data_IF_885292766270
#
_entry.id   IF_885292766270
#
_cell.length_a   1.000
_cell.length_b   1.000
_cell.length_c   1.000
_cell.angle_alpha   90.00
_cell.angle_beta   90.00
_cell.angle_gamma   90.00
#
_symmetry.space_group_name_H-M   'P 1'
#
loop_
_entity.id
_entity.type
_entity.pdbx_description
1 polymer ?
#
# COMPACT_ATOMS: atom_id res chain seq x y z
N UNK A 1 48.60 -76.76 -48.78
CA UNK A 1 47.87 -76.66 -47.32
C UNK A 1 47.04 -75.24 -46.92
N UNK A 2 46.25 -75.56 -46.86
CA UNK A 2 45.30 -74.00 -46.54
C UNK A 2 45.14 -74.08 -45.00
N UNK A 3 45.10 -72.61 -44.61
CA UNK A 3 44.58 -72.15 -43.18
C UNK A 3 43.07 -71.50 -43.92
N UNK A 4 42.33 -71.80 -43.14
CA UNK A 4 41.00 -71.02 -42.65
C UNK A 4 41.37 -70.07 -41.62
N UNK A 5 40.65 -68.93 -41.68
CA UNK A 5 40.14 -67.89 -40.23
C UNK A 5 39.99 -66.45 -40.68
N UNK A 6 39.54 -65.90 -40.91
CA UNK A 6 38.62 -64.53 -40.92
C UNK A 6 37.44 -64.51 -40.92
N UNK A 7 36.55 -65.38 -40.39
CA UNK A 7 34.82 -64.94 -39.75
C UNK A 7 34.83 -64.48 -38.24
N UNK A 8 35.85 -64.43 -37.61
CA UNK A 8 35.20 -63.55 -36.37
C UNK A 8 35.46 -62.48 -36.21
N UNK A 9 36.36 -61.51 -36.87
CA UNK A 9 36.24 -59.97 -36.64
C UNK A 9 35.21 -59.03 -37.30
N UNK A 10 34.25 -59.68 -37.60
CA UNK A 10 33.34 -58.94 -38.47
C UNK A 10 31.71 -58.78 -37.27
N UNK A 11 31.78 -60.18 -36.46
CA UNK A 11 31.15 -60.14 -35.42
C UNK A 11 31.14 -59.67 -34.06
N UNK A 12 32.39 -59.55 -34.22
CA UNK A 12 32.96 -58.20 -32.75
C UNK A 12 32.64 -56.66 -32.95
N UNK A 13 33.04 -56.25 -34.88
CA UNK A 13 32.60 -54.92 -34.69
C UNK A 13 31.02 -54.74 -34.27
N UNK A 14 30.21 -55.58 -35.49
CA UNK A 14 28.76 -55.08 -35.20
C UNK A 14 28.01 -55.24 -34.07
N UNK A 15 28.69 -56.43 -32.86
CA UNK A 15 28.60 -56.04 -31.45
C UNK A 15 28.61 -55.13 -30.95
N UNK A 16 29.99 -54.78 -31.13
CA UNK A 16 30.45 -53.21 -30.05
C UNK A 16 29.60 -52.31 -30.87
N UNK A 17 29.51 -51.97 -32.03
CA UNK A 17 28.54 -50.88 -32.49
C UNK A 17 26.79 -50.72 -31.49
N UNK A 18 26.64 -51.95 -31.98
CA UNK A 18 25.21 -52.38 -30.83
C UNK A 18 25.19 -52.13 -29.92
N UNK A 19 26.35 -52.38 -29.08
CA UNK A 19 26.23 -51.82 -27.57
C UNK A 19 26.50 -50.68 -26.95
N UNK A 20 27.16 -50.08 -28.26
CA UNK A 20 27.63 -48.26 -27.92
C UNK A 20 26.40 -47.41 -28.36
N UNK A 21 25.44 -48.03 -29.01
CA UNK A 21 24.54 -47.62 -29.11
C UNK A 21 23.13 -47.92 -28.55
N UNK A 22 23.40 -49.16 -28.08
CA UNK A 22 21.98 -49.00 -26.63
C UNK A 22 22.45 -48.69 -25.69
N UNK A 23 24.03 -48.23 -25.32
CA UNK A 23 25.00 -47.60 -24.10
C UNK A 23 24.22 -46.16 -24.35
N UNK A 24 24.22 -45.63 -25.71
CA UNK A 24 23.99 -44.20 -25.62
C UNK A 24 22.41 -43.98 -25.55
N UNK A 25 21.72 -44.54 -25.97
CA UNK A 25 20.34 -44.48 -25.94
C UNK A 25 19.96 -44.84 -24.21
N UNK A 26 20.31 -45.63 -23.57
CA UNK A 26 20.39 -45.96 -22.18
C UNK A 26 20.65 -44.31 -21.48
N UNK A 27 21.90 -44.26 -21.82
CA UNK A 27 22.11 -43.01 -21.74
C UNK A 27 21.49 -41.48 -21.34
N UNK A 28 20.97 -41.22 -22.56
CA UNK A 28 20.00 -39.90 -23.08
C UNK A 28 18.78 -41.03 -22.14
N UNK A 29 18.13 -41.59 -22.21
CA UNK A 29 16.87 -42.03 -21.26
C UNK A 29 17.33 -41.74 -19.98
N UNK A 30 18.07 -42.33 -19.27
CA UNK A 30 18.78 -41.44 -17.93
C UNK A 30 18.82 -40.18 -17.70
N UNK A 31 19.45 -39.68 -18.54
CA UNK A 31 19.56 -38.09 -18.47
C UNK A 31 18.50 -37.21 -18.69
N UNK A 32 17.63 -37.74 -19.56
CA UNK A 32 15.79 -37.17 -19.55
C UNK A 32 15.08 -37.34 -18.21
N UNK A 33 15.45 -38.55 -17.56
CA UNK A 33 15.04 -39.17 -16.46
C UNK A 33 15.43 -38.30 -15.27
N UNK A 34 17.09 -37.99 -15.41
CA UNK A 34 17.18 -37.43 -14.42
C UNK A 34 16.72 -35.52 -14.47
N UNK A 35 16.83 -35.10 -15.95
CA UNK A 35 16.57 -34.12 -16.30
C UNK A 35 14.87 -33.90 -15.83
N UNK A 36 14.20 -34.79 -16.22
CA UNK A 36 12.47 -34.22 -16.09
C UNK A 36 12.40 -34.47 -14.38
N UNK A 37 13.10 -34.44 -13.34
CA UNK A 37 13.00 -34.54 -11.92
C UNK A 37 13.03 -33.52 -11.19
N UNK A 38 13.48 -32.56 -12.04
CA UNK A 38 13.25 -30.99 -11.36
C UNK A 38 11.91 -30.74 -11.51
N UNK A 39 11.05 -31.40 -11.38
CA UNK A 39 9.27 -31.02 -10.28
C UNK A 39 10.44 -30.14 -9.04
N UNK A 40 10.37 -28.93 -9.10
CA UNK A 40 11.08 -28.35 -7.49
C UNK A 40 9.37 -28.37 -6.75
N UNK A 41 9.50 -29.20 -5.67
CA UNK A 41 8.37 -29.47 -4.51
C UNK A 41 8.09 -27.62 -4.43
N UNK A 42 7.81 -27.31 -4.98
CA UNK A 42 7.20 -25.44 -4.30
C UNK A 42 6.57 -25.52 -2.92
N UNK A 43 6.89 -26.25 -2.43
CA UNK A 43 6.77 -26.09 -1.46
C UNK A 43 6.90 -24.76 -0.15
N UNK A 44 6.15 -23.60 -1.44
CA UNK A 44 5.64 -22.63 -1.00
C UNK A 44 4.88 -23.01 0.76
N UNK A 45 5.67 -23.14 1.61
CA UNK A 45 5.18 -22.89 3.02
C UNK A 45 4.60 -21.55 3.17
N UNK A 46 3.10 -21.94 3.07
CA UNK A 46 2.03 -20.64 3.12
C UNK A 46 2.68 -19.81 4.09
N UNK A 47 3.01 -18.54 3.98
CA UNK A 47 3.05 -17.72 4.64
C UNK A 47 2.46 -17.61 6.17
N UNK A 48 3.20 -17.72 7.08
CA UNK A 48 2.77 -17.77 8.70
C UNK A 48 1.58 -16.95 8.29
N UNK A 49 0.16 -16.65 8.84
CA UNK A 49 -1.19 -15.69 8.68
C UNK A 49 -0.29 -14.57 9.23
N UNK A 50 0.00 -13.35 8.52
CA UNK A 50 0.11 -12.04 8.81
C UNK A 50 0.24 -11.93 10.27
N UNK A 51 1.30 -11.86 11.04
CA UNK A 51 0.32 -11.38 12.57
C UNK A 51 -0.24 -10.19 12.53
N UNK A 52 -1.48 -10.09 12.62
CA UNK A 52 -2.58 -9.13 12.66
C UNK A 52 -1.42 -7.88 13.16
N UNK A 53 -1.58 -6.97 12.55
CA UNK A 53 -0.49 -5.80 13.26
C UNK A 53 -1.51 -5.31 14.69
N UNK A 54 -1.25 -5.32 15.93
CA UNK A 54 -1.75 -4.84 16.72
C UNK A 54 -2.25 -3.40 16.59
N UNK A 55 -3.15 -3.14 16.76
CA UNK A 55 -4.00 -1.73 16.52
C UNK A 55 -3.08 -0.96 17.07
N UNK A 56 -2.69 0.60 16.47
CA UNK A 56 -2.14 1.43 17.40
C UNK A 56 -3.48 2.12 18.32
N UNK A 57 -3.28 1.83 20.17
CA UNK A 57 -4.31 2.57 20.99
C UNK A 57 -4.98 4.00 20.55
N UNK A 58 -4.20 4.63 20.02
CA UNK A 58 -4.45 6.16 19.46
C UNK A 58 -5.37 5.79 18.28
N UNK A 59 -5.49 4.61 17.06
CA UNK A 59 -6.11 4.46 16.65
C UNK A 59 -7.66 4.13 16.16
N UNK A 60 -7.72 3.23 17.42
CA UNK A 60 -8.75 2.73 17.78
C UNK A 60 -9.57 3.97 18.76
N UNK A 61 -9.30 4.75 18.96
CA UNK A 61 -9.71 6.27 19.82
C UNK A 61 -10.77 7.03 18.96
N UNK A 62 -9.91 6.86 17.32
CA UNK A 62 -10.78 7.38 16.31
C UNK A 62 -11.98 7.12 15.75
N UNK A 63 -13.03 8.01 15.61
CA UNK A 63 -14.40 7.43 14.74
C UNK A 63 -14.16 6.80 13.78
N UNK A 64 -15.19 5.68 13.26
CA UNK A 64 -14.90 5.21 12.32
C UNK A 64 -15.49 5.88 11.24
N UNK A 65 -15.47 7.10 11.40
CA UNK A 65 -15.86 8.14 10.01
C UNK A 65 -15.27 9.15 10.44
N UNK A 66 -14.62 9.81 8.86
CA UNK A 66 -13.40 11.28 9.19
C UNK A 66 -14.10 11.53 7.65
N UNK A 67 -14.19 13.05 7.78
CA UNK A 67 -14.30 14.08 6.83
C UNK A 67 -13.00 14.42 6.59
N UNK A 68 -12.44 14.20 5.36
CA UNK A 68 -11.41 14.95 4.87
C UNK A 68 -11.58 16.35 4.20
N UNK A 69 -10.64 17.38 5.19
CA UNK A 69 -10.92 18.95 5.15
C UNK A 69 -9.66 19.33 3.87
N UNK A 70 -10.04 19.63 2.87
CA UNK A 70 -8.81 20.06 2.04
C UNK A 70 -9.24 21.86 2.23
N UNK A 71 -7.90 22.40 1.89
CA UNK A 71 -7.12 23.57 1.38
C UNK A 71 -8.46 25.11 1.55
N UNK A 72 -9.50 25.17 1.68
CA UNK A 72 -11.25 25.60 1.77
C UNK A 72 -11.50 25.98 3.33
N UNK A 73 -12.12 27.26 3.60
CA UNK A 73 -13.43 27.36 4.28
C UNK A 73 -14.38 26.11 4.55
N UNK A 74 -14.32 25.65 5.51
CA UNK A 74 -14.99 24.81 6.46
C UNK A 74 -15.95 25.03 7.40
N UNK A 75 -17.05 24.98 7.28
CA UNK A 75 -18.08 24.93 8.64
C UNK A 75 -18.51 23.15 8.82
N UNK A 76 -18.34 22.83 9.77
CA UNK A 76 -18.02 20.81 10.12
C UNK A 76 -18.80 20.89 11.27
N UNK A 77 -19.30 22.04 12.06
CA UNK A 77 -19.76 21.84 13.73
C UNK A 77 -21.25 21.09 13.46
N UNK A 78 -21.90 20.46 12.02
CA UNK A 78 -22.84 20.03 11.93
C UNK A 78 -22.75 18.36 12.31
N UNK A 79 -21.02 18.16 11.98
CA UNK A 79 -21.07 16.33 11.68
C UNK A 79 -21.47 15.86 12.89
N UNK A 80 -22.08 14.70 13.18
CA UNK A 80 -22.29 13.84 14.16
C UNK A 80 -21.38 13.47 15.32
N UNK A 81 -21.70 13.14 16.29
CA UNK A 81 -20.77 13.10 17.61
C UNK A 81 -19.89 11.83 16.85
N UNK A 82 -20.37 10.96 16.29
CA UNK A 82 -19.16 9.67 15.77
C UNK A 82 -18.68 9.89 14.64
N UNK A 83 -18.16 11.01 14.43
CA UNK A 83 -17.78 11.39 13.30
C UNK A 83 -16.59 12.54 13.73
N UNK A 84 -14.91 12.32 12.61
CA UNK A 84 -14.03 12.91 13.16
C UNK A 84 -13.75 13.79 11.65
N UNK A 85 -12.85 14.51 11.97
CA UNK A 85 -11.98 15.54 10.59
C UNK A 85 -10.70 15.00 10.54
N UNK A 86 -10.02 14.79 9.38
CA UNK A 86 -8.75 14.45 8.95
C UNK A 86 -8.58 15.88 8.26
N UNK A 87 -7.53 16.81 8.55
CA UNK A 87 -7.65 18.00 8.29
C UNK A 87 -6.63 18.26 7.69
N UNK A 88 -6.47 19.01 6.74
CA UNK A 88 -4.37 19.34 6.22
C UNK A 88 -4.82 20.56 6.86
N UNK A 89 -3.17 20.27 7.86
CA UNK A 89 -2.56 20.64 8.64
C UNK A 89 -1.71 21.76 7.77
N UNK A 90 -0.61 21.03 7.09
CA UNK A 90 0.36 21.88 6.30
C UNK A 90 0.63 21.12 4.60
N UNK A 91 1.01 21.82 4.00
CA UNK A 91 1.38 21.06 2.70
C UNK A 91 2.26 21.49 2.06
N UNK A 92 3.36 20.56 1.35
CA UNK A 92 5.15 20.88 1.32
C UNK A 92 5.34 20.42 0.11
N UNK A 93 5.68 21.26 -0.87
CA UNK A 93 5.84 20.94 -2.03
C UNK A 93 7.58 20.80 -2.48
N UNK A 94 7.55 19.82 -2.80
CA UNK A 94 9.33 19.79 -3.18
C UNK A 94 9.47 19.62 -4.76
N UNK A 95 10.93 21.04 -4.82
CA UNK A 95 11.06 20.69 -5.68
C UNK A 95 12.48 21.20 -5.86
N UNK A 96 13.12 21.13 -6.83
CA UNK A 96 14.72 21.12 -7.26
C UNK A 96 15.45 20.00 -5.50
N UNK A 97 15.87 21.11 -4.98
CA UNK A 97 16.67 20.72 -3.58
C UNK A 97 15.88 21.48 -2.73
N UNK A 98 14.72 22.23 -2.94
CA UNK A 98 13.89 22.99 -2.27
C UNK A 98 12.70 22.33 -0.96
N UNK A 99 12.56 22.29 -0.04
CA UNK A 99 11.58 22.05 0.34
C UNK A 99 10.28 23.32 0.75
N UNK A 100 9.39 23.53 -0.02
CA UNK A 100 8.44 24.98 0.44
C UNK A 100 7.25 24.07 1.31
N UNK A 101 7.56 25.19 2.42
CA UNK A 101 5.87 24.24 3.67
C UNK A 101 5.23 25.60 3.41
N UNK A 102 3.90 24.82 2.96
CA UNK A 102 2.51 26.32 3.28
C UNK A 102 1.52 25.78 4.59
N UNK A 103 1.60 26.55 5.33
CA UNK A 103 0.66 26.15 6.54
C UNK A 103 -0.83 26.33 5.98
N UNK A 104 -2.08 25.43 6.84
CA UNK A 104 -3.14 25.75 6.13
C UNK A 104 -3.59 27.46 6.42
N UNK A 105 -4.17 28.17 5.14
CA UNK A 105 -4.80 29.16 5.03
C UNK A 105 -6.03 29.69 5.64
N UNK A 106 -7.00 28.26 5.16
CA UNK A 106 -8.11 28.61 5.23
C UNK A 106 -8.88 28.49 6.42
N UNK A 107 -10.32 28.77 6.71
CA UNK A 107 -10.43 28.42 7.78
C UNK A 107 -11.27 27.41 8.40
N UNK A 108 -11.44 26.72 9.58
CA UNK A 108 -12.35 25.43 9.37
C UNK A 108 -12.48 25.62 10.92
N UNK A 109 -14.34 25.48 11.37
CA UNK A 109 -14.79 25.46 11.81
C UNK A 109 -15.23 24.18 12.33
N UNK A 110 -15.06 23.67 13.95
CA UNK A 110 -15.81 22.43 14.54
C UNK A 110 -15.98 22.40 15.80
N UNK A 111 -16.96 21.46 16.21
CA UNK A 111 -17.38 21.45 17.64
C UNK A 111 -15.87 21.39 18.42
N UNK A 112 -15.78 21.77 19.75
CA UNK A 112 -14.35 21.48 20.72
C UNK A 112 -14.08 20.36 20.80
N UNK A 113 -15.03 19.04 21.07
CA UNK A 113 -15.10 17.69 21.15
C UNK A 113 -14.83 16.67 19.80
N UNK A 114 -14.77 17.81 18.76
CA UNK A 114 -14.55 16.92 17.30
C UNK A 114 -13.57 16.44 17.29
N UNK A 115 -13.12 14.79 16.75
CA UNK A 115 -11.84 14.67 16.99
C UNK A 115 -10.69 14.75 15.69
N UNK A 116 -9.77 15.45 15.63
CA UNK A 116 -9.47 15.97 15.12
C UNK A 116 -7.88 14.91 14.52
N UNK A 117 -7.67 14.85 13.43
CA UNK A 117 -6.07 14.37 12.77
C UNK A 117 -5.62 14.89 11.87
N UNK A 118 -4.89 16.08 12.01
CA UNK A 118 -3.57 16.67 11.17
C UNK A 118 -3.15 15.83 10.37
N UNK A 119 -3.29 16.78 8.16
CA UNK A 119 -2.88 16.01 7.05
C UNK A 119 -1.87 16.81 7.27
N UNK A 120 -0.38 16.06 6.86
CA UNK A 120 0.80 16.91 6.36
C UNK A 120 0.90 16.50 4.69
N UNK A 121 0.10 17.02 3.76
CA UNK A 121 0.21 16.64 2.23
C UNK A 121 1.38 17.01 1.94
N UNK A 122 2.20 16.40 0.93
CA UNK A 122 3.40 16.40 0.41
C UNK A 122 3.05 15.98 -1.20
N UNK A 123 3.11 17.42 -2.18
CA UNK A 123 3.81 17.31 -3.52
C UNK A 123 4.83 16.86 -3.72
N UNK A 124 5.23 17.13 -5.02
CA UNK A 124 6.53 16.60 -6.19
C UNK A 124 6.43 17.82 -7.34
N UNK A 125 7.21 18.68 -7.10
CA UNK A 125 6.86 19.35 -9.09
C UNK A 125 6.90 18.90 -9.85
N UNK A 126 6.38 18.54 -10.81
CA UNK A 126 6.16 18.38 -11.99
C UNK A 126 7.06 18.66 -13.04
N UNK A 127 7.08 20.09 -13.32
CA UNK A 127 8.12 21.16 -14.01
C UNK A 127 9.64 21.17 -12.89
N UNK A 128 9.71 21.05 -12.08
CA UNK A 128 11.31 21.12 -11.44
C UNK A 128 11.16 19.26 -10.28
N UNK A 129 11.86 18.75 -10.34
CA UNK A 129 11.78 17.53 -10.26
C UNK A 129 12.29 17.07 -8.70
N UNK A 130 11.74 17.13 -7.85
CA UNK A 130 12.84 17.06 -6.81
C UNK A 130 13.90 15.97 -6.66
N UNK A 131 15.19 16.05 -5.90
CA UNK A 131 16.14 15.93 -5.72
C UNK A 131 16.26 14.40 -4.54
N UNK A 132 14.95 14.73 -3.84
CA UNK A 132 15.04 13.68 -3.05
C UNK A 132 16.06 13.20 -2.07
N UNK A 133 16.20 14.29 -1.38
CA UNK A 133 17.63 14.68 -0.47
C UNK A 133 17.36 14.46 0.70
N UNK A 134 18.07 14.23 1.85
CA UNK A 134 18.26 13.69 3.06
C UNK A 134 17.50 15.41 3.97
N UNK A 135 18.12 16.55 3.63
CA UNK A 135 16.93 18.04 3.88
C UNK A 135 15.66 17.68 3.74
N UNK A 136 15.26 17.25 2.39
CA UNK A 136 13.58 17.23 2.41
C UNK A 136 13.17 15.97 3.36
N UNK A 137 13.61 15.30 3.07
CA UNK A 137 12.80 13.77 3.77
C UNK A 137 13.01 14.78 5.75
N UNK A 138 14.12 15.21 6.36
CA UNK A 138 13.89 15.79 7.45
C UNK A 138 13.14 16.88 7.39
N UNK A 139 12.76 17.61 6.71
CA UNK A 139 11.86 18.92 6.74
C UNK A 139 10.14 18.60 6.72
N UNK A 140 9.91 17.01 5.96
CA UNK A 140 8.75 16.69 6.00
C UNK A 140 8.33 15.56 7.18
N UNK A 141 9.22 15.04 7.92
CA UNK A 141 9.53 14.63 9.30
C UNK A 141 9.36 15.50 10.40
N UNK A 142 9.82 16.32 10.03
CA UNK A 142 9.51 17.69 11.03
C UNK A 142 8.14 18.73 11.02
N UNK A 143 7.70 18.39 9.91
CA UNK A 143 6.19 18.37 10.02
C UNK A 143 5.28 17.68 10.44
N UNK A 144 5.30 16.29 10.12
CA UNK A 144 4.66 15.38 10.66
C UNK A 144 4.72 15.41 12.04
N UNK A 145 6.08 15.95 12.49
CA UNK A 145 6.37 16.17 14.49
C UNK A 145 5.51 17.24 15.06
N UNK A 146 5.81 18.45 14.68
CA UNK A 146 5.00 19.54 14.56
C UNK A 146 3.16 19.50 14.51
N UNK A 147 2.75 18.48 13.51
CA UNK A 147 1.33 18.39 13.66
C UNK A 147 0.83 17.54 15.18
N UNK A 148 1.74 16.31 14.79
CA UNK A 148 1.24 15.43 15.70
C UNK A 148 1.64 16.16 17.43
N UNK A 149 2.73 17.18 17.72
CA UNK A 149 2.54 17.73 19.10
C UNK A 149 1.47 18.58 19.32
N UNK A 150 0.50 18.90 18.35
CA UNK A 150 -1.11 20.09 18.67
C UNK A 150 -1.86 18.72 18.40
N UNK A 151 -2.01 17.68 18.06
CA UNK A 151 -2.83 16.62 17.92
C UNK A 151 -3.58 15.65 19.20
N UNK A 152 -4.65 16.25 20.28
CA UNK A 152 -5.33 15.33 21.38
C UNK A 152 -5.40 14.13 20.81
N UNK A 153 -5.68 13.97 19.14
CA UNK A 153 -6.25 12.44 18.89
C UNK A 153 -4.91 11.08 19.07
N UNK A 154 -3.60 11.77 19.01
CA UNK A 154 -2.54 11.16 19.33
C UNK A 154 -2.19 10.05 18.16
N UNK A 155 -2.70 10.80 16.91
CA UNK A 155 -2.77 10.84 14.90
C UNK A 155 -2.55 12.08 14.45
N UNK A 156 -1.35 11.31 13.61
CA UNK A 156 -0.42 12.43 12.38
C UNK A 156 -0.98 11.21 11.32
N UNK A 157 -1.26 12.14 10.09
CA UNK A 157 -1.30 11.29 8.58
C UNK A 157 -0.52 12.59 7.64
N UNK A 158 0.33 11.03 7.38
CA UNK A 158 1.64 11.45 6.11
C UNK A 158 0.09 11.45 4.49
N UNK A 159 0.15 12.44 3.48
CA UNK A 159 -0.25 12.02 2.92
C UNK A 159 0.70 12.62 1.57
N UNK A 160 1.21 11.63 1.13
CA UNK A 160 2.13 11.95 -0.28
C UNK A 160 2.26 10.83 -1.31
N UNK A 161 1.14 11.03 -2.61
CA UNK A 161 0.99 10.47 -3.37
C UNK A 161 2.42 10.79 -4.49
N UNK A 162 3.38 9.49 -4.64
CA UNK A 162 4.48 9.29 -4.81
C UNK A 162 4.97 8.54 -6.56
N UNK A 163 5.55 8.73 -7.17
CA UNK A 163 5.89 7.64 -8.25
C UNK A 163 6.50 6.65 -8.02
N UNK A 164 6.53 5.86 -8.93
CA UNK A 164 7.98 4.90 -8.93
C UNK A 164 9.12 5.12 -8.24
N UNK A 165 9.46 6.04 -9.01
CA UNK A 165 11.04 6.42 -8.47
C UNK A 165 11.09 7.00 -7.44
N UNK A 166 9.64 7.55 -6.75
CA UNK A 166 9.77 7.96 -5.77
C UNK A 166 9.26 7.46 -4.39
N UNK A 167 9.28 6.24 -4.53
CA UNK A 167 8.93 5.47 -3.26
C UNK A 167 9.87 5.08 -2.26
N UNK A 168 10.89 5.10 -3.18
CA UNK A 168 12.07 4.52 -2.22
C UNK A 168 12.35 5.49 -1.33
N UNK A 169 12.03 7.17 -1.52
CA UNK A 169 12.53 8.20 -0.83
C UNK A 169 10.94 8.30 0.11
N UNK A 170 9.66 8.12 0.22
CA UNK A 170 8.51 8.34 1.06
C UNK A 170 8.62 6.82 2.02
N UNK A 171 9.54 5.70 1.40
CA UNK A 171 9.94 4.49 2.97
C UNK A 171 10.95 5.18 3.30
N UNK A 172 11.82 5.83 3.16
CA UNK A 172 12.53 6.43 3.82
C UNK A 172 12.10 7.73 5.20
N UNK A 173 11.21 8.29 4.35
CA UNK A 173 9.91 9.29 5.07
C UNK A 173 9.40 8.64 6.38
N UNK A 174 8.47 7.48 5.77
CA UNK A 174 8.07 6.51 7.12
C UNK A 174 8.37 6.02 7.78
N UNK A 175 9.98 5.35 7.59
CA UNK A 175 10.74 5.01 8.78
C UNK A 175 11.32 6.22 9.49
N UNK A 176 11.92 7.29 9.31
CA UNK A 176 12.37 8.32 9.29
C UNK A 176 11.51 8.92 10.49
N UNK A 177 10.33 9.07 9.86
CA UNK A 177 9.12 9.74 10.83
C UNK A 177 8.56 8.90 12.27
N UNK A 178 8.17 7.75 11.72
CA UNK A 178 8.13 6.72 13.05
C UNK A 178 9.01 6.57 13.76
N UNK A 179 10.56 6.63 13.82
CA UNK A 179 11.48 6.22 14.65
C UNK A 179 11.58 7.86 15.53
N UNK A 180 11.38 8.78 14.71
CA UNK A 180 10.70 9.99 15.73
C UNK A 180 9.65 10.52 16.06
N UNK A 181 8.44 10.07 16.15
CA UNK A 181 7.17 10.39 16.63
C UNK A 181 7.20 9.31 18.00
N UNK A 182 6.62 9.73 19.01
CA UNK A 182 6.30 9.26 20.12
C UNK A 182 5.90 7.98 19.83
N UNK A 183 6.38 7.00 20.75
CA UNK A 183 5.28 5.93 20.64
C UNK A 183 4.13 5.78 21.21
N UNK A 184 3.26 6.33 21.68
CA UNK A 184 1.81 6.70 22.02
C UNK A 184 0.99 7.27 20.64
N UNK A 185 1.98 8.07 19.78
CA UNK A 185 1.35 8.98 18.77
C UNK A 185 1.29 7.66 17.24
N UNK A 186 0.31 7.35 16.79
CA UNK A 186 -0.22 6.70 15.52
C UNK A 186 0.17 7.31 14.35
N UNK A 187 0.97 6.98 13.20
CA UNK A 187 0.90 7.79 12.10
C UNK A 187 0.82 6.59 10.66
N UNK A 188 -0.23 7.46 10.69
CA UNK A 188 -1.69 7.15 9.30
C UNK A 188 -0.96 7.83 8.25
N UNK A 189 -0.88 6.60 7.05
CA UNK A 189 -0.52 7.36 5.46
C UNK A 189 -1.59 6.75 4.65
N UNK A 190 -1.94 7.77 4.01
CA UNK A 190 -2.12 7.68 2.36
C UNK A 190 -1.49 6.74 0.97
N UNK A 191 -2.48 5.91 0.48
CA UNK A 191 -2.09 5.18 -0.72
C UNK A 191 -2.66 4.94 -1.65
N UNK A 192 -1.88 5.20 -2.73
CA UNK A 192 -2.92 4.69 -4.22
C UNK A 192 -3.55 3.66 -4.05
N UNK A 193 -4.61 3.70 -4.39
CA UNK A 193 -5.41 2.24 -4.16
C UNK A 193 -5.10 0.89 -5.07
N UNK A 194 -4.37 1.36 -6.32
CA UNK A 194 -3.32 0.36 -7.08
C UNK A 194 -1.89 0.06 -5.62
N UNK A 195 -1.55 0.72 -4.66
CA UNK A 195 -0.46 0.03 -4.13
C UNK A 195 -1.32 -1.30 -3.27
N UNK A 196 -2.31 -1.03 -3.19
CA UNK A 196 -2.78 -2.32 -2.11
C UNK A 196 -3.40 -3.31 -2.88
N UNK A 197 -3.64 -3.18 -4.11
CA UNK A 197 -4.02 -3.97 -4.74
C UNK A 197 -3.42 -5.15 -5.55
N UNK A 198 -2.34 -4.25 -5.85
CA UNK A 198 -1.59 -5.35 -6.81
C UNK A 198 -0.08 -5.26 -6.59
N UNK A 199 0.80 -4.36 -5.57
CA UNK A 199 1.94 -4.39 -5.11
C UNK A 199 2.11 -4.63 -3.92
N UNK A 200 3.20 -4.75 -3.34
CA UNK A 200 3.58 -4.99 -2.28
C UNK A 200 4.52 -4.55 -1.40
N UNK A 201 4.89 -3.35 -2.37
CA UNK A 201 6.07 -2.40 -1.33
C UNK A 201 5.83 -1.62 -0.44
N UNK A 202 5.11 -1.46 -0.04
CA UNK A 202 3.97 -1.05 1.14
C UNK A 202 4.18 -1.89 2.36
N UNK A 203 4.73 -3.13 2.02
CA UNK A 203 5.09 -4.15 2.75
C UNK A 203 5.72 -4.11 3.79
N UNK A 204 5.39 -4.08 5.36
CA UNK A 204 6.93 -3.72 6.20
C UNK A 204 7.12 -2.71 6.35
N UNK A 205 6.52 -1.53 5.90
CA UNK A 205 6.78 -0.22 6.09
C UNK A 205 6.14 0.19 7.63
N UNK A 206 6.68 1.24 8.12
CA UNK A 206 6.51 0.68 10.07
C UNK A 206 5.10 2.10 9.86
N UNK A 207 4.36 1.85 9.43
CA UNK A 207 2.67 2.57 9.77
C UNK A 207 1.62 2.01 10.11
N UNK A 208 1.59 3.03 11.04
CA UNK A 208 0.13 1.85 12.09
C UNK A 208 -1.04 2.12 11.10
N UNK A 209 -1.46 2.89 10.27
CA UNK A 209 -2.67 2.79 9.48
C UNK A 209 -1.77 3.35 8.19
N UNK A 210 -2.22 2.46 6.96
CA UNK A 210 -2.38 2.91 5.44
C UNK A 210 -4.00 3.06 5.27
N UNK A 211 -4.80 4.23 4.09
CA UNK A 211 -5.57 4.75 3.81
C UNK A 211 -5.67 4.29 2.44
N UNK A 212 -5.73 3.68 1.56
CA UNK A 212 -6.46 3.22 0.31
C UNK A 212 -7.56 4.23 -0.46
N UNK A 213 -6.48 4.93 -1.17
CA UNK A 213 -7.49 6.22 -1.47
C UNK A 213 -8.27 5.67 -3.01
N UNK A 214 -9.72 5.40 -2.77
CA UNK A 214 -10.21 3.96 -3.67
C UNK A 214 -11.20 5.14 -4.42
N UNK A 215 -10.27 6.19 -4.82
CA UNK A 215 -11.59 7.50 -5.98
C UNK A 215 -10.06 7.93 -6.90
N UNK A 216 -10.57 8.32 -8.00
CA UNK A 216 -9.63 8.97 -8.93
C UNK A 216 -8.26 8.34 -9.07
N UNK A 217 -8.61 6.83 -9.79
CA UNK A 217 -7.83 5.87 -9.73
C UNK A 217 -7.35 5.58 -11.28
N UNK A 218 -7.49 6.26 -11.94
CA UNK A 218 -7.62 6.77 -13.68
C UNK A 218 -7.47 5.63 -14.12
N UNK A 219 -6.57 5.38 -15.14
CA UNK A 219 -6.81 4.26 -16.57
C UNK A 219 -7.06 2.98 -15.53
N UNK A 220 -6.40 2.59 -14.58
CA UNK A 220 -6.42 1.06 -13.77
C UNK A 220 -8.03 1.08 -13.10
N UNK A 221 -8.79 2.34 -12.69
CA UNK A 221 -10.03 2.11 -12.65
C UNK A 221 -11.12 0.80 -12.80
N UNK A 222 -11.28 0.48 -13.94
CA UNK A 222 -12.02 -0.71 -14.10
C UNK A 222 -11.26 -2.17 -13.42
N UNK A 223 -10.54 -2.66 -13.78
CA UNK A 223 -9.40 -3.64 -13.15
C UNK A 223 -9.51 -3.82 -11.54
N UNK A 224 -9.27 -2.18 -11.05
CA UNK A 224 -9.27 -2.19 -9.89
C UNK A 224 -10.63 -2.19 -8.71
N UNK A 225 -11.75 -1.81 -9.61
CA UNK A 225 -13.13 -2.09 -9.26
C UNK A 225 -13.53 -3.78 -9.48
N UNK A 226 -13.14 -3.89 -10.61
CA UNK A 226 -13.56 -5.49 -10.43
C UNK A 226 -13.06 -6.45 -9.23
N UNK A 227 -11.49 -6.34 -9.38
CA UNK A 227 -10.55 -6.70 -8.07
C UNK A 227 -11.12 -6.65 -6.64
N UNK A 228 -11.70 -5.07 -6.37
CA UNK A 228 -12.61 -4.70 -5.60
C UNK A 228 -13.51 -6.10 -5.16
N UNK A 229 -14.42 -5.54 -6.18
CA UNK A 229 -15.47 -6.74 -6.26
C UNK A 229 -15.26 -7.87 -5.90
N UNK A 230 -14.43 -8.25 -6.50
CA UNK A 230 -14.09 -9.66 -6.10
C UNK A 230 -13.61 -10.44 -4.85
N UNK A 231 -13.00 -9.27 -3.94
CA UNK A 231 -12.43 -9.52 -2.72
C UNK A 231 -13.79 -9.12 -1.68
N UNK A 232 -15.14 -8.67 -2.06
CA UNK A 232 -16.19 -8.11 -1.44
C UNK A 232 -15.93 -6.57 -0.77
N UNK A 233 -15.37 -5.87 -1.52
CA UNK A 233 -14.70 -4.17 -1.29
C UNK A 233 -13.66 -3.98 -0.42
N UNK A 234 -12.93 -4.95 -0.17
CA UNK A 234 -12.10 -4.59 0.98
C UNK A 234 -10.59 -5.04 0.18
N UNK A 235 -9.83 -4.33 0.35
CA UNK A 235 -8.15 -4.52 0.33
C UNK A 235 -7.74 -5.35 1.11
N UNK A 236 -6.44 -6.56 0.52
CA UNK A 236 -6.70 -7.51 0.87
C UNK A 236 -5.02 -7.46 1.79
N UNK A 237 -4.34 -6.62 1.06
CA UNK A 237 -2.56 -6.72 1.15
C UNK A 237 -2.48 -6.37 2.68
N UNK A 238 -1.37 -6.77 3.03
CA UNK A 238 -1.54 -6.36 4.39
C UNK A 238 -1.04 -5.07 5.30
N UNK A 239 -1.94 -4.23 6.00
CA UNK A 239 -1.92 -2.95 6.61
C UNK A 239 -3.33 -2.07 6.06
N UNK A 240 -3.79 -2.39 4.60
CA UNK A 240 -4.70 -2.25 3.77
C UNK A 240 -6.24 -2.28 4.30
N UNK A 241 -6.34 -3.10 4.99
CA UNK A 241 -7.78 -3.70 5.51
C UNK A 241 -8.65 -3.02 6.37
N UNK A 242 -7.70 -1.74 7.28
CA UNK A 242 -8.42 -1.56 8.28
C UNK A 242 -8.72 -0.02 7.68
N UNK A 243 -8.43 0.36 6.72
CA UNK A 243 -9.21 1.91 6.38
C UNK A 243 -9.17 2.25 4.93
N UNK A 244 -10.28 3.30 4.56
CA UNK A 244 -10.37 3.19 3.32
C UNK A 244 -10.97 4.65 2.93
N UNK A 245 -10.15 5.27 1.58
CA UNK A 245 -10.20 6.94 1.15
C UNK A 245 -11.52 6.39 0.33
N UNK A 246 -12.29 7.45 0.48
CA UNK A 246 -13.59 6.87 -0.61
C UNK A 246 -14.18 8.98 -0.81
N UNK A 247 -14.71 9.20 -2.34
CA UNK A 247 -14.96 10.26 -2.48
C UNK A 247 -16.43 10.64 -2.75
N UNK A 248 -17.04 11.76 -2.43
CA UNK A 248 -18.70 11.60 -2.39
C UNK A 248 -19.09 12.31 -3.59
N UNK A 249 -17.97 12.26 -4.75
CA UNK A 249 -18.57 12.15 -6.49
C UNK A 249 -18.01 11.03 -7.32
N UNK A 250 -17.99 9.89 -6.48
CA UNK A 250 -17.43 8.26 -7.25
C UNK A 250 -18.43 7.60 -6.51
N UNK A 251 -18.27 6.58 -7.66
CA UNK A 251 -19.51 5.25 -7.10
C UNK A 251 -18.26 4.69 -6.10
N UNK A 252 -18.85 4.44 -5.04
CA UNK A 252 -18.28 3.65 -3.70
C UNK A 252 -18.05 1.88 -4.55
N UNK A 253 -18.62 1.49 -5.32
CA UNK A 253 -18.07 -0.18 -5.58
C UNK A 253 -17.99 -1.18 -4.31
N UNK A 254 -19.16 -0.85 -3.53
CA UNK A 254 -19.23 -1.78 -2.50
C UNK A 254 -18.39 -1.79 -1.49
N UNK A 255 -17.27 -0.57 -1.11
CA UNK A 255 -16.18 -0.65 -0.65
C UNK A 255 -16.43 -0.75 1.01
N UNK A 256 -15.69 -1.42 1.46
CA UNK A 256 -15.66 -1.74 3.12
C UNK A 256 -14.64 -1.93 3.91
N UNK A 257 -15.06 -0.89 5.02
CA UNK A 257 -13.28 -1.08 5.61
C UNK A 257 -14.50 -0.39 7.63
N UNK A 258 -13.64 -0.99 8.28
CA UNK A 258 -13.82 -0.41 9.69
C UNK A 258 -13.82 1.11 9.96
N UNK A 259 -12.80 1.83 9.12
CA UNK A 259 -12.98 3.03 9.02
C UNK A 259 -12.78 3.88 7.89
N UNK A 260 -13.54 4.73 7.90
CA UNK A 260 -13.66 5.28 6.47
C UNK A 260 -13.24 6.95 6.23
N UNK A 261 -12.30 7.38 5.11
CA UNK A 261 -12.06 8.25 5.43
C UNK A 261 -12.81 9.08 3.72
N UNK A 262 -13.47 10.48 4.22
CA UNK A 262 -14.35 10.69 3.05
C UNK A 262 -14.11 11.86 2.35
N UNK A 263 -13.74 12.37 1.21
CA UNK A 263 -13.36 13.41 0.33
C UNK A 263 -14.14 14.08 -0.06
N UNK A 264 -14.14 15.07 -0.60
CA UNK A 264 -15.14 16.42 -1.21
C UNK A 264 -14.75 16.76 -2.33
N UNK A 265 -14.70 17.23 -3.53
CA UNK A 265 -14.49 17.98 -4.21
C UNK A 265 -15.16 19.75 -3.86
N UNK A 266 -15.96 19.48 -3.15
CA UNK A 266 -16.31 20.60 -2.56
C UNK A 266 -16.43 21.04 -1.09
N UNK A 267 -16.73 22.21 -0.89
CA UNK A 267 -16.69 22.30 1.17
C UNK A 267 -17.89 21.01 1.30
N UNK A 268 -17.99 20.81 2.71
CA UNK A 268 -18.30 19.87 3.20
C UNK A 268 -20.09 20.33 3.12
N UNK A 269 -21.32 19.61 2.92
CA UNK A 269 -22.18 20.10 3.45
C UNK A 269 -22.89 18.96 4.43
N UNK A 270 -24.27 18.69 5.34
CA UNK A 270 -25.04 17.74 5.96
C UNK A 270 -25.68 16.93 4.98
N UNK A 271 -25.59 17.61 3.88
CA UNK A 271 -26.44 16.70 2.51
C UNK A 271 -25.93 15.77 1.76
N UNK A 272 -24.42 16.40 1.99
CA UNK A 272 -23.23 15.65 1.10
C UNK A 272 -22.22 14.19 2.17
N UNK A 273 -22.58 14.64 2.90
CA UNK A 273 -22.06 13.79 4.32
C UNK A 273 -23.08 12.54 4.44
N UNK A 274 -24.65 12.89 4.25
CA UNK A 274 -25.25 11.86 4.58
C UNK A 274 -26.12 11.27 3.57
N UNK A 275 -25.46 11.87 2.00
CA UNK A 275 -25.69 11.05 1.26
C UNK A 275 -24.40 9.96 0.40
N UNK A 276 -22.96 10.18 1.86
CA UNK A 276 -22.69 9.52 0.85
C UNK A 276 -22.65 7.66 2.34
N UNK A 277 -22.82 6.95 1.61
CA UNK A 277 -23.20 5.50 2.18
C UNK A 277 -21.23 4.95 2.77
N UNK A 278 -22.20 4.42 4.04
CA UNK A 278 -20.57 3.72 5.09
C UNK A 278 -20.93 2.84 5.06
N UNK A 279 -20.31 1.48 4.55
CA UNK A 279 -20.72 0.29 4.57
C UNK A 279 -19.39 0.10 5.76
N UNK A 280 -19.60 0.04 6.58
CA UNK A 280 -18.78 -0.42 7.85
C UNK A 280 -19.04 -1.68 7.66
N UNK A 281 -17.40 -2.72 7.80
CA UNK A 281 -17.66 -4.16 8.02
C UNK A 281 -17.44 -4.38 9.90
N UNK A 282 -18.25 -4.95 10.27
CA UNK A 282 -18.38 -5.22 11.78
C UNK A 282 -17.14 -5.32 12.64
N UNK A 283 -16.57 -4.55 13.40
CA UNK A 283 -15.25 -4.25 14.04
C UNK A 283 -15.36 -6.08 14.38
N UNK A 284 -14.74 -6.71 14.26
CA UNK A 284 -14.25 -8.08 15.37
C UNK A 284 -13.88 -7.32 16.61
N UNK A 285 -14.45 -7.92 17.45
CA UNK A 285 -14.60 -7.91 18.99
C UNK A 285 -13.34 -8.63 18.99
N UNK A 286 -12.20 -8.03 19.56
CA UNK A 286 -11.42 -9.21 19.80
C UNK A 286 -11.42 -9.90 21.59
#
# INVERSE_FOLDING_TARGET
>A
MAPLLTRGRVGAALLASLALTLLVALLVTLLVRLGLSFAAADTRQPAPPAARLKEHPALRALPPRLAWAWERPEDLRWLPADAGVAWLHSRILLQGEQTLVMPRAQPMQVRPETVLVPVVHVDASVRQPPALTAPQRQRIVAQLLRAAARAPSRVVQLDFEVRLSQRAFLADVVRAARQALPADVALSITALASWCASDTWLQGLPADEIVPMAFRMSRDSAMLRARLQAQDGRFTAEGCGRAIGSATDEPLAGLRAPRHYVFSPRPWTPAAWAAHPFDTAPVAAD
#
